data_IF_367091333280
#
_entry.id   IF_367091333280
#
_cell.length_a   1.000
_cell.length_b   1.000
_cell.length_c   1.000
_cell.angle_alpha   90.00
_cell.angle_beta   90.00
_cell.angle_gamma   90.00
#
_symmetry.space_group_name_H-M   'P 1'
#
loop_
_entity.id
_entity.type
_entity.pdbx_description
1 polymer ?
#
# COMPACT_ATOMS: atom_id res chain seq x y z
N UNK A 1 -0.79 -8.55 11.83
CA UNK A 1 -0.71 -7.13 11.06
C UNK A 1 -2.05 -6.56 11.57
N UNK A 2 -2.17 -4.85 11.78
CA UNK A 2 -3.07 -3.92 11.82
C UNK A 2 -3.64 -3.89 10.59
N UNK A 3 -4.94 -3.45 10.19
CA UNK A 3 -5.66 -2.73 9.30
C UNK A 3 -5.14 -1.12 9.01
N UNK A 4 -4.99 -1.36 8.07
CA UNK A 4 -4.74 0.13 8.16
C UNK A 4 -5.52 1.08 7.15
N UNK A 5 -5.98 2.26 7.82
CA UNK A 5 -6.54 3.23 7.23
C UNK A 5 -6.44 3.78 5.37
N UNK A 6 -7.67 4.19 4.60
CA UNK A 6 -7.38 5.23 3.63
C UNK A 6 -6.23 5.59 3.76
N UNK A 7 -6.05 6.93 4.63
CA UNK A 7 -5.51 8.10 5.04
C UNK A 7 -4.10 7.42 5.22
N UNK A 8 -3.63 6.60 6.11
CA UNK A 8 -2.12 6.21 6.16
C UNK A 8 -1.91 5.09 4.89
N UNK A 9 -2.89 4.39 4.04
CA UNK A 9 -1.89 4.14 2.54
C UNK A 9 -1.88 4.93 2.24
N UNK A 10 -2.12 6.23 1.73
CA UNK A 10 -1.99 7.09 0.61
C UNK A 10 -0.71 7.55 1.54
N UNK A 11 -0.33 8.06 2.82
CA UNK A 11 0.48 8.68 3.49
C UNK A 11 1.83 7.87 3.23
N UNK A 12 1.16 6.75 3.38
CA UNK A 12 2.76 5.91 3.06
C UNK A 12 3.30 5.81 1.82
N UNK A 13 2.48 5.69 1.30
CA UNK A 13 2.86 5.62 -0.79
C UNK A 13 3.47 7.15 -1.03
N UNK A 14 3.31 8.36 -0.50
CA UNK A 14 3.65 9.63 -0.62
C UNK A 14 4.73 9.51 0.13
N UNK A 15 5.06 8.77 1.26
CA UNK A 15 6.75 8.63 2.05
C UNK A 15 7.63 8.21 0.72
N UNK A 16 7.18 7.46 0.30
CA UNK A 16 8.13 6.26 -0.38
C UNK A 16 8.26 7.12 -2.08
N UNK A 17 7.57 8.48 -2.10
CA UNK A 17 7.74 9.16 -3.32
C UNK A 17 6.89 8.29 -4.56
N UNK A 18 6.47 7.17 -4.04
CA UNK A 18 5.91 6.23 -5.41
C UNK A 18 4.29 6.90 -5.97
N UNK A 19 4.36 6.74 -7.27
CA UNK A 19 3.25 7.15 -7.80
C UNK A 19 2.55 5.69 -7.09
N UNK A 20 0.78 5.82 -7.31
CA UNK A 20 -0.01 4.76 -6.97
C UNK A 20 0.53 3.22 -8.36
N UNK A 21 0.80 3.53 -9.64
CA UNK A 21 1.00 2.86 -10.26
C UNK A 21 2.50 1.77 -9.34
N UNK A 22 3.68 2.67 -9.41
CA UNK A 22 4.76 2.11 -8.91
C UNK A 22 4.83 1.68 -7.44
N UNK A 23 3.78 2.04 -6.59
CA UNK A 23 3.33 1.16 -5.49
C UNK A 23 2.55 0.40 -5.68
N UNK A 24 1.76 0.08 -6.76
CA UNK A 24 0.82 -0.70 -7.01
C UNK A 24 1.75 -2.30 -7.80
N UNK A 25 2.95 -1.93 -8.25
CA UNK A 25 3.84 -3.06 -8.46
C UNK A 25 4.58 -3.90 -7.74
N UNK A 26 5.12 -2.93 -6.74
CA UNK A 26 5.71 -3.57 -5.33
C UNK A 26 5.11 -4.37 -4.50
N UNK A 27 3.67 -4.05 -4.87
CA UNK A 27 2.78 -4.85 -3.54
C UNK A 27 1.68 -6.15 -4.54
N UNK A 28 2.37 -6.53 -5.67
CA UNK A 28 2.05 -7.32 -6.51
C UNK A 28 0.07 -7.16 -7.14
N UNK A 29 -0.17 -5.68 -7.18
CA UNK A 29 -1.53 -5.47 -7.37
C UNK A 29 -1.79 -4.32 -8.19
N UNK A 30 -2.99 -3.96 -9.08
CA UNK A 30 -3.57 -3.09 -9.90
C UNK A 30 -3.50 -1.85 -9.07
N UNK A 31 -3.05 -0.45 -9.80
CA UNK A 31 -2.96 0.41 -9.68
C UNK A 31 -4.76 0.92 -9.20
N UNK A 32 -6.02 0.48 -9.96
CA UNK A 32 -6.76 0.47 -9.65
C UNK A 32 -7.23 0.20 -8.15
N UNK A 33 -6.52 -0.94 -7.92
CA UNK A 33 -6.72 -1.52 -6.47
C UNK A 33 -6.11 -0.48 -5.00
N UNK A 34 -4.73 0.32 -5.69
CA UNK A 34 -4.32 0.77 -4.71
C UNK A 34 -5.56 2.58 -4.67
N UNK A 35 -5.58 2.77 -5.74
CA UNK A 35 -6.59 4.07 -5.65
C UNK A 35 -8.10 3.53 -4.91
N UNK A 36 -8.73 2.34 -4.71
CA UNK A 36 -9.67 1.81 -4.17
C UNK A 36 -9.43 2.25 -2.71
N UNK A 37 -8.29 1.40 -2.18
CA UNK A 37 -7.20 1.38 -0.81
C UNK A 37 -7.46 2.72 -0.64
N UNK A 38 -7.00 3.79 -1.16
CA UNK A 38 -6.80 5.02 -1.04
C UNK A 38 -8.16 6.02 -0.65
N UNK A 39 -9.35 6.00 -1.24
CA UNK A 39 -10.55 6.35 -0.86
C UNK A 39 -11.18 5.38 0.17
N UNK A 40 -10.53 4.51 0.42
CA UNK A 40 -11.56 3.31 1.45
C UNK A 40 -12.56 2.80 0.87
N UNK A 41 -12.74 2.66 -0.68
CA UNK A 41 -13.68 2.01 -1.00
C UNK A 41 -13.73 0.26 -1.30
N UNK A 42 -12.50 -0.14 -1.10
CA UNK A 42 -12.01 -1.31 -0.36
C UNK A 42 -10.87 -1.27 0.57
N UNK A 43 -10.69 -2.62 0.98
CA UNK A 43 -9.52 -2.63 2.33
C UNK A 43 -8.45 -3.47 1.64
N UNK A 44 -7.19 -3.49 2.30
CA UNK A 44 -6.21 -4.46 2.07
C UNK A 44 -6.40 -5.76 2.91
N UNK A 45 -6.04 -6.80 2.66
CA UNK A 45 -6.33 -8.12 3.51
C UNK A 45 -5.43 -9.11 2.84
N UNK A 46 -5.56 -10.14 3.93
CA UNK A 46 -4.36 -11.33 4.08
C UNK A 46 -2.92 -10.62 3.38
N UNK A 47 -2.44 -10.95 1.97
CA UNK A 47 -1.18 -10.76 1.48
C UNK A 47 -0.81 -9.44 1.23
N UNK A 48 -1.72 -8.78 1.32
CA UNK A 48 -1.38 -7.43 0.44
C UNK A 48 -1.30 -6.41 2.13
N UNK A 49 -2.05 -6.58 3.02
CA UNK A 49 -1.61 -6.04 4.30
C UNK A 49 -0.79 -6.62 4.97
N UNK A 50 -0.06 -7.79 4.89
CA UNK A 50 1.29 -8.15 5.26
C UNK A 50 2.15 -7.36 4.70
N UNK A 51 2.23 -7.18 3.20
CA UNK A 51 3.00 -6.17 2.45
C UNK A 51 3.19 -4.55 3.02
N UNK A 52 1.68 -4.40 2.90
CA UNK A 52 1.91 -2.72 3.72
C UNK A 52 2.86 -2.63 4.94
N UNK A 53 2.63 -3.60 5.41
CA UNK A 53 2.75 -3.40 7.24
C UNK A 53 4.30 -3.04 6.87
N UNK A 54 4.66 -4.52 5.75
CA UNK A 54 6.31 -4.25 5.77
C UNK A 54 7.17 -3.32 5.03
N UNK A 55 6.35 -2.79 4.13
CA UNK A 55 6.65 -1.06 3.64
C UNK A 55 6.77 -0.05 4.88
N UNK A 56 5.78 -0.05 5.78
CA UNK A 56 5.30 0.66 6.94
C UNK A 56 7.04 0.63 7.66
N UNK A 57 7.10 -0.53 8.16
CA UNK A 57 8.27 -0.64 9.21
C UNK A 57 9.74 -0.36 8.17
N UNK A 58 10.01 -0.76 7.17
CA UNK A 58 11.52 -1.08 6.00
C UNK A 58 11.05 -0.09 4.95
N UNK A 59 10.50 0.25 4.86
CA UNK A 59 10.31 1.25 3.75
C UNK A 59 10.22 0.24 2.32
N UNK A 60 9.51 0.68 1.20
CA UNK A 60 9.32 -0.01 0.04
C UNK A 60 10.07 -0.80 -1.14
N UNK A 61 11.70 -0.35 -0.88
CA UNK A 61 12.39 -1.17 -1.15
C UNK A 61 12.70 -2.77 -0.61
N UNK A 62 12.08 -2.99 1.03
CA UNK A 62 12.09 -4.35 1.70
C UNK A 62 10.89 -5.46 1.13
N UNK A 63 10.22 -5.12 0.15
CA UNK A 63 9.16 -5.74 -0.57
C UNK A 63 9.10 -5.56 -2.33
N UNK A 64 11.04 -4.99 -3.17
CA UNK A 64 10.89 -5.12 -4.25
C UNK A 64 11.69 -6.55 -4.67
#
# INVERSE_FOLDING_TARGET
VRPLTAKQIRTLRRREKASQAVFARYLNVTTGLVSQWERGKKHPRGASLKLLTLVAKNGLKAVA
#
